data_IF_859576664063
#
_entry.id   IF_859576664063
#
_cell.length_a   1.000
_cell.length_b   1.000
_cell.length_c   1.000
_cell.angle_alpha   90.00
_cell.angle_beta   90.00
_cell.angle_gamma   90.00
#
_symmetry.space_group_name_H-M   'P 1'
#
loop_
_entity.id
_entity.type
_entity.pdbx_description
1 polymer ?
#
# COMPACT_ATOMS: atom_id res chain seq x y z
N UNK A 1 51.45 18.61 -49.65
CA UNK A 1 50.53 18.50 -48.58
C UNK A 1 50.35 16.83 -48.26
N UNK A 2 50.69 16.85 -47.00
CA UNK A 2 50.67 15.15 -46.62
C UNK A 2 49.43 15.22 -45.76
N UNK A 3 48.28 14.04 -45.76
CA UNK A 3 47.15 14.15 -45.45
C UNK A 3 47.41 12.85 -44.29
N UNK A 4 47.27 13.44 -43.25
CA UNK A 4 47.24 12.54 -41.90
C UNK A 4 45.89 11.80 -42.21
N UNK A 5 46.15 10.44 -42.29
CA UNK A 5 44.51 9.26 -41.96
C UNK A 5 44.67 9.13 -40.47
N UNK A 6 43.37 9.53 -40.02
CA UNK A 6 43.11 9.33 -38.65
C UNK A 6 42.44 7.78 -38.11
N UNK A 7 42.95 7.17 -37.90
CA UNK A 7 42.23 6.21 -37.48
C UNK A 7 41.56 5.93 -36.13
N UNK A 8 39.92 5.50 -36.51
CA UNK A 8 39.48 5.75 -35.50
C UNK A 8 39.19 4.39 -35.17
N UNK A 9 39.68 3.78 -34.08
CA UNK A 9 39.42 2.41 -33.03
C UNK A 9 37.62 2.54 -33.04
N UNK A 10 36.93 1.49 -33.74
CA UNK A 10 35.37 1.01 -33.43
C UNK A 10 35.95 0.40 -32.53
N UNK A 11 35.48 0.80 -31.08
CA UNK A 11 35.02 -0.21 -29.85
C UNK A 11 34.24 -1.47 -29.90
N UNK A 12 34.21 -2.84 -30.25
CA UNK A 12 33.11 -3.61 -30.34
C UNK A 12 33.38 -4.11 -29.15
N UNK A 13 31.65 -3.78 -28.69
CA UNK A 13 31.41 -4.23 -26.73
C UNK A 13 31.07 -5.65 -26.78
N UNK A 14 31.63 -6.61 -26.79
CA UNK A 14 31.30 -7.83 -26.71
C UNK A 14 30.51 -7.92 -25.49
N UNK A 15 28.99 -8.35 -25.30
CA UNK A 15 28.33 -8.62 -24.63
C UNK A 15 28.21 -10.19 -24.10
N UNK A 16 29.16 -10.98 -23.00
CA UNK A 16 29.72 -12.30 -22.64
C UNK A 16 28.20 -12.56 -21.77
N UNK A 17 27.41 -12.96 -22.20
CA UNK A 17 25.93 -13.79 -21.59
C UNK A 17 26.33 -15.03 -20.41
N UNK A 18 27.10 -14.92 -18.76
CA UNK A 18 27.34 -15.65 -18.32
C UNK A 18 25.75 -16.37 -17.71
N UNK A 19 25.81 -17.62 -18.78
CA UNK A 19 24.75 -18.43 -17.96
C UNK A 19 24.39 -18.88 -16.97
N UNK A 20 25.37 -18.74 -15.77
CA UNK A 20 25.13 -18.53 -14.31
C UNK A 20 24.60 -17.78 -13.31
N UNK A 21 24.50 -16.15 -14.67
CA UNK A 21 23.85 -15.07 -13.93
C UNK A 21 22.69 -14.58 -14.61
N UNK A 22 22.38 -15.95 -15.92
CA UNK A 22 20.87 -15.75 -16.05
C UNK A 22 19.84 -16.70 -15.93
N UNK A 23 20.47 -17.89 -14.96
CA UNK A 23 19.77 -18.79 -14.58
C UNK A 23 19.69 -18.12 -13.15
N UNK A 24 20.80 -17.65 -12.40
CA UNK A 24 20.51 -16.69 -11.12
C UNK A 24 18.90 -15.88 -11.33
N UNK A 25 19.07 -14.87 -12.44
CA UNK A 25 18.37 -13.59 -12.72
C UNK A 25 17.20 -14.46 -12.80
N UNK A 26 16.61 -15.36 -13.73
CA UNK A 26 15.72 -16.33 -13.92
C UNK A 26 15.02 -16.77 -12.72
N UNK A 27 15.88 -17.33 -11.44
CA UNK A 27 15.20 -17.69 -10.58
C UNK A 27 14.65 -16.70 -9.57
N UNK A 28 15.13 -15.47 -9.44
CA UNK A 28 14.67 -14.26 -8.99
C UNK A 28 13.10 -14.15 -9.15
N UNK A 29 12.80 -14.18 -11.15
CA UNK A 29 11.69 -13.67 -11.35
C UNK A 29 10.86 -14.15 -11.53
N UNK A 30 10.96 -16.19 -11.03
CA UNK A 30 9.93 -16.79 -10.83
C UNK A 30 8.93 -16.55 -9.78
N UNK A 31 7.82 -15.56 -9.96
CA UNK A 31 6.69 -15.03 -9.58
C UNK A 31 5.50 -16.90 -9.07
N UNK A 32 5.80 -16.99 -8.09
CA UNK A 32 4.69 -18.51 -7.84
C UNK A 32 3.60 -18.18 -8.23
N UNK A 33 2.51 -19.23 -9.09
CA UNK A 33 1.39 -18.83 -9.70
C UNK A 33 0.46 -18.52 -8.90
N UNK A 34 0.33 -18.87 -7.39
CA UNK A 34 -1.00 -18.17 -6.40
C UNK A 34 -0.36 -16.94 -6.36
N UNK A 35 1.07 -16.05 -6.17
CA UNK A 35 0.91 -14.92 -6.41
C UNK A 35 0.74 -14.25 -7.50
N UNK A 36 0.77 -14.42 -9.20
CA UNK A 36 0.36 -14.12 -10.12
C UNK A 36 -1.04 -13.48 -10.82
N UNK A 37 -2.17 -14.34 -9.50
CA UNK A 37 -3.24 -13.80 -9.79
C UNK A 37 -4.05 -12.47 -8.68
N UNK A 38 -2.66 -12.00 -7.85
CA UNK A 38 -2.45 -10.36 -7.41
C UNK A 38 -2.00 -9.55 -8.27
N UNK A 39 -1.49 -9.62 -9.57
CA UNK A 39 -0.69 -9.44 -10.99
C UNK A 39 -1.84 -8.64 -11.60
N UNK A 40 -1.97 -7.46 -11.95
CA UNK A 40 -2.38 -6.52 -13.09
C UNK A 40 -1.35 -6.18 -14.00
N UNK A 41 -0.75 -6.87 -14.92
CA UNK A 41 -0.01 -6.64 -15.38
C UNK A 41 0.25 -5.22 -16.30
N UNK A 42 1.04 -4.38 -16.16
CA UNK A 42 0.73 -3.25 -16.75
C UNK A 42 2.11 -2.81 -17.69
N UNK A 43 1.92 -2.20 -19.39
CA UNK A 43 3.10 -2.13 -19.94
C UNK A 43 3.74 -1.01 -19.33
N UNK A 44 5.18 -1.36 -19.34
CA UNK A 44 5.71 -0.59 -18.19
C UNK A 44 6.04 -0.50 -17.03
N UNK A 45 6.16 -1.38 -16.43
CA UNK A 45 6.06 -2.30 -14.74
C UNK A 45 6.22 -3.79 -14.91
N UNK A 46 7.41 -3.83 -14.39
CA UNK A 46 8.46 -5.44 -14.02
C UNK A 46 7.87 -5.60 -12.35
N UNK A 47 7.69 -6.86 -12.52
CA UNK A 47 7.07 -7.07 -11.17
C UNK A 47 7.74 -8.31 -10.36
N UNK A 48 8.45 -8.17 -9.51
CA UNK A 48 9.67 -8.84 -8.61
C UNK A 48 9.10 -9.47 -7.21
N UNK A 49 9.28 -10.33 -6.86
CA UNK A 49 9.60 -11.03 -4.95
C UNK A 49 10.28 -10.61 -4.32
N UNK A 50 9.94 -9.44 -3.57
CA UNK A 50 11.40 -9.29 -2.89
C UNK A 50 11.30 -9.95 -1.16
N UNK A 51 12.02 -10.64 -0.17
CA UNK A 51 12.57 -10.98 0.29
C UNK A 51 13.08 -10.46 1.89
N UNK A 52 12.36 -9.98 2.67
CA UNK A 52 13.21 -9.13 3.61
C UNK A 52 13.34 -9.96 4.78
N UNK A 53 14.38 -9.60 5.48
CA UNK A 53 15.09 -10.70 6.87
C UNK A 53 15.20 -9.87 7.61
N UNK A 54 14.59 -10.17 9.04
CA UNK A 54 15.01 -8.92 9.91
C UNK A 54 15.42 -9.92 11.33
N UNK A 55 16.49 -9.91 11.97
CA UNK A 55 17.19 -10.52 13.62
C UNK A 55 17.46 -9.74 14.18
N UNK A 56 16.85 -9.97 15.19
CA UNK A 56 16.93 -9.46 16.41
C UNK A 56 17.90 -8.68 16.48
N UNK A 57 17.95 -7.38 17.15
CA UNK A 57 19.27 -6.66 17.32
C UNK A 57 19.46 -5.80 15.48
N UNK A 58 18.89 -6.41 15.01
CA UNK A 58 19.54 -5.96 13.61
C UNK A 58 18.92 -4.60 13.07
N UNK A 59 19.74 -4.31 12.03
CA UNK A 59 18.88 -2.88 11.83
C UNK A 59 17.62 -2.59 11.44
N UNK A 60 16.84 -0.97 11.76
CA UNK A 60 15.38 -0.65 11.76
C UNK A 60 15.27 -1.28 10.13
N UNK A 61 13.48 -1.29 10.46
CA UNK A 61 12.74 -1.71 9.02
C UNK A 61 13.07 -0.65 8.04
N UNK A 62 12.85 0.90 7.95
CA UNK A 62 13.34 2.08 7.69
C UNK A 62 12.12 2.38 6.64
N UNK A 63 11.16 1.78 6.42
CA UNK A 63 9.91 1.69 5.61
C UNK A 63 9.07 3.02 5.80
N UNK A 64 9.04 4.08 4.44
CA UNK A 64 7.76 4.62 4.80
C UNK A 64 6.88 4.16 3.31
N UNK A 65 5.70 4.38 3.83
CA UNK A 65 4.74 3.62 2.69
C UNK A 65 3.76 4.86 2.54
N UNK A 66 3.06 5.21 1.46
CA UNK A 66 2.10 5.90 1.17
C UNK A 66 0.98 5.42 0.56
N UNK A 67 -0.19 6.10 0.81
CA UNK A 67 -1.50 5.26 0.05
C UNK A 67 -2.21 6.21 -1.02
N UNK A 68 -1.95 5.69 -1.93
CA UNK A 68 -3.26 6.46 -3.29
C UNK A 68 -3.57 5.53 -4.15
N UNK A 69 -5.13 6.21 -4.03
CA UNK A 69 -5.91 5.47 -5.26
C UNK A 69 -6.01 3.67 -5.10
N UNK A 70 -6.17 2.94 -4.06
CA UNK A 70 -5.99 1.93 -3.49
C UNK A 70 -4.48 1.27 -3.92
N UNK A 71 -3.36 2.09 -4.21
CA UNK A 71 -2.11 1.43 -4.08
C UNK A 71 -1.54 2.06 -3.15
N UNK A 72 -0.53 0.89 -2.59
CA UNK A 72 0.52 0.95 -1.68
C UNK A 72 2.09 1.47 -2.28
N UNK A 73 2.69 2.66 -2.03
CA UNK A 73 4.10 2.89 -2.64
C UNK A 73 4.57 3.25 -1.39
N UNK A 74 5.85 2.69 -2.13
CA UNK A 74 6.88 3.49 -0.93
C UNK A 74 7.41 4.76 -1.34
N UNK A 75 7.18 5.72 -0.13
CA UNK A 75 7.44 7.17 0.10
C UNK A 75 9.02 7.31 0.41
N UNK A 76 9.73 6.61 1.32
CA UNK A 76 10.50 6.81 1.80
C UNK A 76 11.47 5.34 2.14
N UNK A 77 12.61 6.03 2.35
CA UNK A 77 13.30 4.80 2.64
C UNK A 77 14.50 5.54 3.43
N UNK A 78 14.75 4.60 4.82
CA UNK A 78 16.07 5.32 5.74
C UNK A 78 17.61 4.72 5.12
N UNK A 79 18.07 5.51 5.07
CA UNK A 79 19.83 5.06 4.69
C UNK A 79 19.91 3.59 6.01
N UNK A 80 20.74 2.77 5.38
CA UNK A 80 20.75 1.55 6.26
C UNK A 80 20.33 1.03 7.22
N UNK A 81 18.90 0.94 6.58
CA UNK A 81 17.69 0.20 6.63
C UNK A 81 17.75 -1.00 5.86
N UNK A 82 16.88 -2.21 6.50
CA UNK A 82 16.63 -3.11 5.44
C UNK A 82 15.44 -2.88 4.15
N UNK A 83 14.67 -2.08 4.28
CA UNK A 83 14.15 -1.42 3.58
C UNK A 83 15.23 -0.98 1.83
N UNK A 84 15.72 -0.02 2.60
CA UNK A 84 16.78 0.46 1.35
C UNK A 84 17.72 -0.48 0.55
N UNK A 85 18.02 -1.61 1.28
CA UNK A 85 18.44 -2.84 0.46
C UNK A 85 17.64 -3.14 -0.68
N UNK A 86 16.48 -3.56 0.17
CA UNK A 86 15.22 -4.22 -0.39
C UNK A 86 14.66 -3.42 -1.63
N UNK A 87 14.20 -2.37 -1.42
CA UNK A 87 13.30 -1.50 -1.76
C UNK A 87 13.78 -0.37 -2.42
N UNK A 88 12.58 0.43 -3.26
CA UNK A 88 12.87 1.76 -3.96
C UNK A 88 12.09 2.17 -3.55
N UNK A 89 12.02 3.91 -3.57
CA UNK A 89 11.27 5.02 -3.60
C UNK A 89 10.64 4.71 -5.14
N UNK A 90 9.28 4.84 -4.99
CA UNK A 90 8.07 4.67 -5.71
C UNK A 90 7.99 3.14 -6.06
N UNK A 91 8.66 2.54 -5.68
CA UNK A 91 7.89 0.69 -6.25
C UNK A 91 6.45 0.81 -5.43
N UNK A 92 5.47 -0.01 -5.98
CA UNK A 92 4.37 -0.37 -5.82
C UNK A 92 4.10 -1.77 -5.28
N UNK A 93 3.85 -1.86 -3.58
CA UNK A 93 3.58 -3.12 -2.73
C UNK A 93 2.31 -3.50 -3.90
N UNK A 94 2.10 -4.92 -4.23
CA UNK A 94 1.22 -5.33 -4.43
C UNK A 94 0.65 -6.12 -3.21
N UNK A 95 1.41 -7.12 -3.16
CA UNK A 95 1.13 -8.39 -2.16
C UNK A 95 2.07 -8.26 -0.65
N UNK A 96 1.99 -8.40 0.55
CA UNK A 96 2.61 -9.56 1.44
C UNK A 96 2.33 -10.41 1.53
N UNK A 97 3.42 -11.48 2.10
CA UNK A 97 3.18 -12.66 2.13
C UNK A 97 2.03 -13.44 1.25
N UNK A 98 1.64 -13.19 -0.24
CA UNK A 98 0.75 -13.77 -0.99
C UNK A 98 -0.92 -13.12 -0.24
N UNK A 99 -0.52 -12.40 0.63
CA UNK A 99 -2.36 -11.68 0.41
C UNK A 99 -2.05 -9.75 -0.42
N UNK A 100 -3.13 -9.77 -1.30
CA UNK A 100 -2.96 -8.71 -1.70
C UNK A 100 -3.03 -7.67 -0.67
N UNK A 101 -3.41 -6.23 -0.97
CA UNK A 101 -2.96 -5.44 -0.05
C UNK A 101 -3.29 -3.84 -0.89
N UNK A 102 -3.78 -2.90 -0.32
CA UNK A 102 -4.53 -1.96 -0.91
C UNK A 102 -4.67 -0.71 -0.28
N UNK A 103 -4.83 -0.72 1.16
CA UNK A 103 -4.72 0.11 1.88
C UNK A 103 -3.12 0.46 2.78
N UNK A 104 -2.96 1.23 3.10
CA UNK A 104 -1.12 1.86 4.15
C UNK A 104 -1.37 0.88 5.35
N UNK A 105 -2.35 1.11 5.90
CA UNK A 105 -2.95 0.66 7.25
C UNK A 105 -2.76 -0.94 7.21
N UNK A 106 -3.22 -1.37 6.52
CA UNK A 106 -3.49 -3.16 6.70
C UNK A 106 -1.69 -3.23 6.05
N UNK A 107 -1.19 -3.23 4.95
CA UNK A 107 0.00 -3.29 4.79
C UNK A 107 0.98 -3.48 5.80
N UNK A 108 0.79 -2.14 6.64
CA UNK A 108 1.90 -1.89 7.88
C UNK A 108 1.80 -3.31 8.85
N UNK A 109 0.44 -3.50 8.98
CA UNK A 109 0.05 -4.47 9.82
C UNK A 109 1.03 -5.65 9.61
N UNK A 110 0.53 -5.67 8.30
CA UNK A 110 0.87 -6.87 7.78
C UNK A 110 2.19 -7.39 7.81
N UNK A 111 2.83 -6.29 7.28
CA UNK A 111 4.49 -6.47 7.13
C UNK A 111 4.98 -6.64 8.66
N UNK A 112 4.29 -5.32 9.08
CA UNK A 112 5.41 -5.53 11.14
C UNK A 112 4.93 -7.36 11.59
N UNK A 113 3.70 -7.34 11.28
CA UNK A 113 3.35 -8.62 12.32
C UNK A 113 4.51 -9.69 11.92
N UNK A 114 4.65 -9.45 10.37
CA UNK A 114 5.37 -10.70 9.77
C UNK A 114 6.43 -10.73 10.15
N UNK A 115 7.39 -9.99 10.16
CA UNK A 115 8.30 -9.78 10.66
C UNK A 115 8.89 -9.64 12.04
N UNK A 116 7.82 -9.77 13.25
CA UNK A 116 7.89 -9.95 14.65
C UNK A 116 7.57 -11.32 14.91
N UNK A 117 7.17 -12.26 13.90
CA UNK A 117 6.71 -13.29 14.28
C UNK A 117 7.60 -14.25 13.54
N UNK A 118 8.13 -13.77 12.39
CA UNK A 118 8.83 -15.03 11.61
C UNK A 118 10.49 -14.77 11.49
N UNK A 119 10.65 -13.52 11.80
CA UNK A 119 11.75 -12.85 11.46
C UNK A 119 11.75 -12.13 9.65
N UNK A 120 11.09 -12.69 9.12
CA UNK A 120 10.78 -12.51 7.42
C UNK A 120 9.33 -12.28 6.71
N UNK A 121 9.29 -11.64 6.14
CA UNK A 121 8.91 -11.23 4.69
C UNK A 121 8.65 -11.28 3.32
N UNK A 122 8.12 -11.96 2.75
CA UNK A 122 8.04 -11.37 1.29
C UNK A 122 7.26 -10.62 0.63
N UNK A 123 7.61 -9.59 -0.42
CA UNK A 123 6.78 -8.82 -1.00
C UNK A 123 6.42 -9.07 -2.37
N UNK A 124 5.55 -8.80 -3.05
CA UNK A 124 5.19 -8.70 -4.49
C UNK A 124 5.32 -7.27 -4.65
N UNK A 125 5.85 -6.76 -5.47
CA UNK A 125 6.49 -5.27 -5.61
C UNK A 125 6.25 -5.15 -7.31
N UNK A 126 5.85 -4.20 -7.67
CA UNK A 126 5.83 -3.59 -9.01
C UNK A 126 6.46 -2.44 -9.02
N UNK A 127 7.79 -2.68 -10.12
CA UNK A 127 8.66 -1.41 -10.31
C UNK A 127 8.81 -0.58 -11.62
N UNK A 128 8.44 0.67 -11.43
CA UNK A 128 8.67 1.14 -13.12
C UNK A 128 9.68 1.18 -13.64
N UNK A 129 9.95 0.91 -14.44
CA UNK A 129 10.92 0.09 -15.72
C UNK A 129 10.87 1.36 -16.64
N UNK A 130 9.64 1.98 -17.61
CA UNK A 130 9.77 2.99 -18.84
C UNK A 130 9.75 4.36 -17.90
N UNK A 131 10.52 5.65 -18.74
CA UNK A 131 10.29 6.37 -18.23
C UNK A 131 8.63 7.17 -17.98
N UNK A 132 7.66 6.58 -18.68
CA UNK A 132 6.57 7.55 -18.10
C UNK A 132 5.87 6.71 -17.17
N UNK A 133 6.26 5.45 -17.11
CA UNK A 133 5.86 4.73 -15.43
C UNK A 133 6.58 5.55 -14.60
N UNK A 134 7.65 5.55 -14.62
CA UNK A 134 8.65 6.21 -13.46
C UNK A 134 7.76 7.67 -12.74
N UNK A 135 8.04 8.65 -14.58
CA UNK A 135 7.38 10.29 -13.77
C UNK A 135 5.27 9.47 -13.61
N UNK A 136 4.81 8.46 -13.78
CA UNK A 136 3.79 8.16 -13.25
C UNK A 136 3.56 8.26 -11.82
N UNK A 137 4.42 7.02 -11.34
CA UNK A 137 4.48 7.27 -9.80
C UNK A 137 5.02 8.10 -9.17
N UNK A 138 5.99 8.48 -9.64
CA UNK A 138 6.53 9.69 -8.98
C UNK A 138 5.45 11.23 -8.46
N UNK A 139 4.68 11.29 -9.73
CA UNK A 139 3.44 12.14 -9.80
C UNK A 139 2.96 11.64 -8.55
N UNK A 140 2.83 10.10 -8.65
CA UNK A 140 1.49 9.94 -7.30
C UNK A 140 2.47 10.23 -5.85
N UNK A 141 3.54 10.07 -5.69
CA UNK A 141 3.98 10.27 -5.04
C UNK A 141 4.04 11.03 -3.71
N UNK A 142 4.10 12.87 -5.14
CA UNK A 142 3.58 13.78 -4.94
C UNK A 142 2.54 14.72 -4.76
N UNK A 143 1.34 13.65 -4.77
CA UNK A 143 -0.04 14.13 -4.89
C UNK A 143 -0.12 14.34 -3.08
N UNK A 144 -0.79 15.56 -2.56
CA UNK A 144 -1.24 15.84 -1.47
C UNK A 144 -2.15 14.45 -0.73
N UNK A 145 -2.05 13.72 -0.09
CA UNK A 145 -3.01 12.91 0.66
C UNK A 145 -4.15 13.91 0.47
N UNK A 146 -5.55 13.42 0.01
CA UNK A 146 -6.70 14.51 0.75
C UNK A 146 -6.96 13.30 2.22
N UNK A 147 -6.60 13.97 2.92
CA UNK A 147 -6.91 13.26 4.53
C UNK A 147 -8.16 13.44 4.26
N UNK A 148 -9.05 12.74 3.95
CA UNK A 148 -9.99 12.69 5.11
C UNK A 148 -10.01 12.60 6.39
N UNK A 149 -9.72 13.81 7.20
CA UNK A 149 -9.59 14.75 8.69
C UNK A 149 -11.01 13.70 9.37
N UNK A 150 -10.27 13.48 10.35
CA UNK A 150 -10.92 12.68 11.54
C UNK A 150 -12.49 14.13 11.88
N UNK A 151 -12.49 14.50 11.62
CA UNK A 151 -13.06 15.68 11.10
C UNK A 151 -15.12 15.57 10.35
N UNK A 152 -14.52 14.27 9.33
CA UNK A 152 -15.61 14.29 9.03
C UNK A 152 -16.25 13.04 9.08
N UNK A 153 -15.74 12.07 10.25
CA UNK A 153 -15.95 10.88 10.44
C UNK A 153 -17.88 11.19 11.64
N UNK A 154 -17.66 12.83 12.03
CA UNK A 154 -18.62 12.95 12.78
C UNK A 154 -20.03 13.44 11.76
N UNK A 155 -19.89 14.14 11.03
CA UNK A 155 -20.60 14.09 9.87
C UNK A 155 -21.38 12.58 9.29
N UNK A 156 -20.94 12.18 9.01
CA UNK A 156 -21.10 10.49 8.55
C UNK A 156 -21.69 9.86 9.49
N UNK A 157 -21.40 9.89 10.83
CA UNK A 157 -21.87 9.41 11.91
C UNK A 157 -23.17 9.28 12.23
N UNK A 158 -23.24 11.40 12.12
CA UNK A 158 -24.52 11.77 12.23
C UNK A 158 -25.60 11.82 11.52
N UNK A 159 -25.23 11.95 10.04
CA UNK A 159 -26.51 11.57 9.31
C UNK A 159 -26.93 10.15 9.32
N UNK A 160 -26.12 8.93 9.83
CA UNK A 160 -26.65 7.48 9.63
C UNK A 160 -27.52 7.88 11.04
N UNK A 161 -27.18 8.49 12.09
CA UNK A 161 -28.15 8.47 13.44
C UNK A 161 -29.19 9.38 13.17
N UNK A 162 -29.20 10.23 11.99
CA UNK A 162 -30.22 11.33 11.26
C UNK A 162 -31.52 10.44 10.82
N UNK A 163 -30.90 9.67 9.86
CA UNK A 163 -31.64 8.78 9.09
C UNK A 163 -31.98 7.47 10.14
N UNK A 164 -31.83 7.01 11.09
CA UNK A 164 -32.12 5.71 11.71
C UNK A 164 -33.29 6.30 13.32
N UNK A 165 -32.97 7.59 13.23
CA UNK A 165 -33.62 8.56 13.89
C UNK A 165 -35.02 9.01 13.28
N UNK A 166 -35.38 9.35 12.37
CA UNK A 166 -36.28 9.76 11.20
C UNK A 166 -37.05 7.96 10.51
N UNK A 167 -36.35 7.13 10.85
CA UNK A 167 -37.12 5.68 11.11
C UNK A 167 -37.50 5.40 12.01
N UNK A 168 -37.41 5.33 13.14
CA UNK A 168 -37.61 5.17 14.06
C UNK A 168 -38.82 6.53 14.66
N UNK A 169 -39.15 7.17 14.33
CA UNK A 169 -40.48 8.00 14.33
C UNK A 169 -42.10 7.20 13.70
N UNK A 170 -41.68 6.50 13.21
CA UNK A 170 -42.99 6.19 12.35
C UNK A 170 -43.55 5.18 13.21
N UNK A 171 -43.70 5.02 14.69
CA UNK A 171 -45.02 3.91 15.68
C UNK A 171 -46.23 4.79 15.47
N UNK A 172 -47.26 4.00 14.36
CA UNK A 172 -48.28 4.47 14.41
C UNK A 172 -48.67 3.23 15.56
N UNK A 173 -49.25 3.87 17.06
CA UNK A 173 -49.80 2.81 18.20
C UNK A 173 -50.93 2.40 17.73
N UNK A 174 -50.99 0.86 17.66
CA UNK A 174 -52.47 0.51 17.42
C UNK A 174 -52.77 0.34 18.79
N UNK A 175 -52.46 0.36 20.13
CA UNK A 175 -52.97 0.18 21.22
C UNK A 175 -53.08 1.54 22.53
N UNK A 176 -54.39 2.06 22.47
CA UNK A 176 -54.61 3.16 23.36
C UNK A 176 -55.11 2.62 25.00
N UNK A 177 -54.19 3.01 25.42
CA UNK A 177 -54.11 2.83 26.98
C UNK A 177 -54.21 3.95 27.79
N UNK A 178 -55.81 4.96 28.11
CA UNK A 178 -55.27 6.15 29.13
C UNK A 178 -55.34 5.64 30.33
N UNK A 179 -54.20 5.48 31.29
CA UNK A 179 -54.92 5.35 32.69
C UNK A 179 -55.16 7.14 33.44
N UNK A 180 -56.05 6.59 34.04
CA UNK A 180 -56.57 8.23 34.90
C UNK A 180 -55.64 8.27 36.25
N UNK A 181 -55.49 10.06 36.39
CA UNK A 181 -55.10 10.51 37.17
C UNK A 181 -55.97 10.82 38.62
N UNK A 182 -54.72 10.42 39.45
CA UNK A 182 -55.27 10.25 40.95
C UNK A 182 -55.65 11.58 41.28
N UNK A 183 -56.48 12.12 42.25
CA UNK A 183 -56.91 13.02 43.20
C UNK A 183 -55.69 13.31 44.11
N UNK A 184 -54.85 14.54 44.15
CA UNK A 184 -54.42 14.89 45.58
C UNK A 184 -54.90 16.20 45.75
N UNK A 185 -55.73 16.28 47.47
CA UNK A 185 -56.17 17.66 47.81
C UNK A 185 -55.18 18.30 48.91
N UNK A 186 -55.50 19.57 48.73
CA UNK A 186 -54.70 20.24 49.80
C UNK A 186 -55.29 21.43 50.12
N UNK A 187 -55.28 21.82 51.45
CA UNK A 187 -56.46 23.04 52.36
C UNK A 187 -55.25 23.78 52.91
N UNK A 188 -55.59 24.65 53.44
CA UNK A 188 -54.87 25.74 54.23
C UNK A 188 -54.72 27.36 53.34
N UNK A 189 -54.99 28.42 53.80
CA UNK A 189 -56.01 28.87 54.58
C UNK A 189 -57.32 29.99 54.12
#
# INVERSE_FOLDING_TARGET
MRRMKRNAKEGILAIFRDEKKAKELASRDHIPADRERNIIRRDGFSYELVKMTWKDGGPKLGLGIKHFQNRVLVSKTDPASISAECLKIGDHVTDVNGQPVTDKGVARRMIVKAILSTGETSLLIARATTNGAKYEMEYLLKQKMHDYSDDDVPAITQKVIDTVTYCGKAKHSIISTRKRSPHAVSFER
#
